data_IF_871610617142
#
_entry.id   IF_871610617142
#
_cell.length_a   1.000
_cell.length_b   1.000
_cell.length_c   1.000
_cell.angle_alpha   90.00
_cell.angle_beta   90.00
_cell.angle_gamma   90.00
#
_symmetry.space_group_name_H-M   'P 1'
#
loop_
_entity.id
_entity.type
_entity.pdbx_description
1 polymer ?
#
# COMPACT_ATOMS: atom_id res chain seq x y z
N UNK A 1 -16.38 10.04 30.22
CA UNK A 1 -15.25 9.29 29.44
C UNK A 1 -14.28 10.15 28.60
N UNK A 2 -12.94 10.66 28.75
CA UNK A 2 -12.03 11.24 27.68
C UNK A 2 -12.25 10.61 26.50
N UNK A 3 -12.51 11.02 25.69
CA UNK A 3 -12.27 10.71 23.78
C UNK A 3 -10.64 10.46 24.09
N UNK A 4 -10.70 9.25 23.95
CA UNK A 4 -8.88 8.63 23.56
C UNK A 4 -8.50 9.61 22.16
N UNK A 5 -7.81 10.66 22.39
CA UNK A 5 -7.58 10.93 20.75
C UNK A 5 -6.91 9.23 19.94
N UNK A 6 -7.96 9.75 18.82
CA UNK A 6 -6.80 8.64 17.76
C UNK A 6 -5.79 8.80 17.44
N UNK A 7 -4.78 7.44 17.27
CA UNK A 7 -3.62 7.37 16.39
C UNK A 7 -3.54 7.81 15.42
N UNK A 8 -3.24 8.52 14.51
CA UNK A 8 -2.86 8.94 13.57
C UNK A 8 -1.67 8.31 12.31
N UNK A 9 -2.91 7.54 12.01
CA UNK A 9 -2.33 6.49 10.25
C UNK A 9 -2.15 6.75 9.30
N UNK A 10 -0.53 6.69 8.67
CA UNK A 10 -0.52 7.28 7.40
C UNK A 10 -0.19 5.85 6.38
N UNK A 11 -0.61 5.88 5.41
CA UNK A 11 -0.39 5.17 3.95
C UNK A 11 -0.50 5.83 2.74
N UNK A 12 0.15 4.93 1.85
CA UNK A 12 -0.18 5.61 0.67
C UNK A 12 -0.34 4.48 -0.65
N UNK A 13 -0.63 4.69 -1.63
CA UNK A 13 -0.19 3.48 -2.81
C UNK A 13 0.23 4.51 -3.32
N UNK A 14 1.17 3.52 -4.94
CA UNK A 14 1.80 4.58 -5.56
C UNK A 14 0.78 4.22 -7.34
N UNK A 15 0.10 5.26 -7.74
CA UNK A 15 -0.49 5.02 -9.25
C UNK A 15 0.13 4.87 -10.46
N UNK A 16 0.62 3.12 -9.98
CA UNK A 16 1.35 3.03 -11.11
C UNK A 16 0.66 1.65 -12.32
N UNK A 17 -0.22 1.84 -12.84
CA UNK A 17 -1.02 0.66 -13.60
C UNK A 17 -1.70 0.38 -12.94
N UNK A 18 -2.54 -0.53 -13.51
CA UNK A 18 -4.49 -1.22 -12.80
C UNK A 18 -3.75 -1.87 -11.31
N UNK A 19 -4.86 -1.65 -10.29
CA UNK A 19 -4.50 -2.56 -9.22
C UNK A 19 -5.27 -3.66 -9.53
N UNK A 20 -4.73 -4.58 -8.20
CA UNK A 20 -5.07 -5.95 -9.00
C UNK A 20 -5.59 -6.76 -6.91
N UNK A 21 -5.89 -7.75 -7.22
CA UNK A 21 -6.34 -8.52 -5.60
C UNK A 21 -4.96 -8.49 -5.32
N UNK A 22 -3.92 -8.64 -5.33
CA UNK A 22 -2.76 -8.25 -4.59
C UNK A 22 -2.65 -7.32 -3.79
N UNK A 23 -3.05 -5.99 -4.38
CA UNK A 23 -3.18 -5.01 -3.88
C UNK A 23 -4.24 -4.74 -2.71
N UNK A 24 -5.22 -5.19 -2.94
CA UNK A 24 -6.39 -5.16 -2.03
C UNK A 24 -6.00 -6.02 -1.18
N UNK A 25 -5.75 -7.23 -0.97
CA UNK A 25 -5.49 -8.15 0.19
C UNK A 25 -3.95 -7.98 0.88
N UNK A 26 -3.33 -7.21 0.24
CA UNK A 26 -1.98 -6.77 0.96
C UNK A 26 -2.42 -5.79 1.52
N UNK A 27 -2.97 -4.87 1.07
CA UNK A 27 -3.23 -3.19 1.91
C UNK A 27 -4.56 -2.81 1.96
N UNK A 28 -4.89 -2.39 0.94
CA UNK A 28 -6.67 -1.67 0.87
C UNK A 28 -7.75 -2.39 1.82
N UNK A 29 -8.15 -3.52 1.92
CA UNK A 29 -8.84 -3.96 2.31
C UNK A 29 -8.54 -3.67 4.20
N UNK A 30 -7.19 -3.64 4.86
CA UNK A 30 -6.71 -3.52 5.78
C UNK A 30 -7.17 -2.20 6.35
N UNK A 31 -6.79 -0.84 5.22
CA UNK A 31 -7.08 0.39 5.21
C UNK A 31 -8.65 0.60 5.25
N UNK A 32 -9.55 0.20 4.79
CA UNK A 32 -10.78 -0.22 5.43
C UNK A 32 -11.76 -0.48 6.97
N UNK A 33 -10.41 -1.45 7.67
CA UNK A 33 -10.76 -1.66 8.91
C UNK A 33 -10.00 -0.18 9.52
N UNK A 34 -8.92 -0.18 9.89
CA UNK A 34 -8.07 1.14 10.45
C UNK A 34 -9.10 1.99 10.59
N UNK A 35 -9.88 2.66 10.01
CA UNK A 35 -10.32 3.78 9.64
C UNK A 35 -11.54 3.84 11.02
N UNK A 36 -12.09 2.86 11.07
CA UNK A 36 -12.90 2.97 12.55
C UNK A 36 -12.34 3.03 13.58
N UNK A 37 -11.17 2.69 13.91
CA UNK A 37 -10.62 3.18 15.16
C UNK A 37 -9.44 3.85 15.46
N UNK A 38 -8.79 4.70 13.88
CA UNK A 38 -7.78 5.55 13.88
C UNK A 38 -7.99 6.45 13.09
N UNK A 39 -7.17 7.44 13.30
CA UNK A 39 -6.94 9.13 12.49
C UNK A 39 -6.39 8.79 11.04
N UNK A 40 -6.90 8.56 9.91
CA UNK A 40 -6.06 7.99 9.11
C UNK A 40 -5.98 8.64 7.83
N UNK A 41 -4.97 8.86 7.58
CA UNK A 41 -4.45 9.67 5.77
C UNK A 41 -4.09 8.60 5.17
N UNK A 42 -4.54 8.15 3.70
CA UNK A 42 -4.50 7.81 2.60
C UNK A 42 -4.13 8.48 1.15
N UNK A 43 -2.86 8.48 1.27
CA UNK A 43 -2.19 9.57 0.31
C UNK A 43 -1.60 8.12 -0.88
N UNK A 44 -2.35 9.07 -2.21
CA UNK A 44 -2.07 8.68 -3.62
C UNK A 44 -0.50 9.36 -3.91
N UNK A 45 0.87 8.45 -3.92
CA UNK A 45 1.58 8.77 -4.09
C UNK A 45 2.37 8.71 -5.23
N UNK A 46 1.86 9.78 -5.73
CA UNK A 46 2.05 10.32 -7.38
C UNK A 46 4.18 10.29 -7.08
N UNK A 47 4.15 11.38 -6.12
CA UNK A 47 5.79 12.21 -6.36
C UNK A 47 6.93 10.33 -6.06
N UNK A 48 6.28 9.56 -5.39
CA UNK A 48 7.17 8.39 -5.51
C UNK A 48 7.12 7.97 -6.78
N UNK A 49 5.69 7.54 -7.65
CA UNK A 49 5.51 7.21 -9.00
C UNK A 49 6.46 7.87 -9.89
N UNK A 50 6.75 8.82 -9.68
CA UNK A 50 7.75 9.50 -11.39
C UNK A 50 9.05 9.10 -10.85
N UNK A 51 9.69 9.00 -9.92
CA UNK A 51 11.38 8.24 -9.37
C UNK A 51 11.35 7.58 -10.51
N UNK A 52 10.31 6.67 -11.10
CA UNK A 52 10.79 5.55 -12.53
C UNK A 52 9.91 6.54 -13.55
N UNK A 53 10.68 6.77 -14.56
CA UNK A 53 9.69 7.29 -15.64
C UNK A 53 8.12 6.81 -15.96
N UNK A 54 7.08 7.78 -15.75
CA UNK A 54 5.85 7.33 -16.13
C UNK A 54 5.44 7.91 -17.85
N UNK A 55 4.58 7.59 -18.41
CA UNK A 55 3.63 8.58 -19.35
C UNK A 55 2.73 9.16 -18.45
N UNK A 56 2.70 10.84 -18.27
CA UNK A 56 2.01 11.56 -17.47
C UNK A 56 0.60 11.16 -18.09
N UNK A 57 0.05 11.07 -19.55
CA UNK A 57 -1.58 10.88 -19.11
C UNK A 57 -1.61 9.13 -18.53
N UNK A 58 -0.71 8.31 -18.90
CA UNK A 58 -1.54 7.24 -17.88
C UNK A 58 -1.43 7.19 -16.22
N UNK A 59 -0.16 8.33 -15.99
CA UNK A 59 -0.17 8.77 -14.32
C UNK A 59 -1.39 9.38 -14.24
N UNK A 60 -2.05 9.84 -14.75
CA UNK A 60 -3.44 10.91 -14.62
C UNK A 60 -4.13 10.18 -13.90
N UNK A 61 -4.73 9.44 -15.28
CA UNK A 61 -5.49 8.50 -14.94
C UNK A 61 -5.16 7.25 -14.14
N UNK A 62 -4.13 6.52 -14.03
CA UNK A 62 -3.77 5.79 -12.62
C UNK A 62 -4.07 6.42 -11.18
N UNK A 63 -3.74 7.66 -10.93
CA UNK A 63 -4.15 9.01 -10.07
C UNK A 63 -5.82 8.02 -9.35
N UNK A 64 -6.72 8.43 -10.89
CA UNK A 64 -8.15 8.43 -10.61
C UNK A 64 -8.20 7.18 -10.18
N UNK A 65 -7.82 6.29 -10.92
CA UNK A 65 -8.45 4.70 -10.87
C UNK A 65 -8.16 4.29 -8.90
N UNK A 66 -6.79 4.66 -8.45
CA UNK A 66 -6.54 4.61 -6.69
C UNK A 66 -7.44 4.90 -6.46
N UNK A 67 -7.74 6.29 -6.66
CA UNK A 67 -9.25 7.21 -5.61
C UNK A 67 -10.11 5.98 -6.02
N UNK A 68 -10.51 6.35 -7.12
CA UNK A 68 -11.63 5.32 -7.42
C UNK A 68 -12.13 3.95 -6.50
N UNK A 69 -10.75 2.91 -6.62
CA UNK A 69 -10.61 1.35 -5.85
C UNK A 69 -10.43 1.93 -4.68
N UNK A 70 -9.80 3.18 -4.02
CA UNK A 70 -10.19 3.37 -2.42
C UNK A 70 -11.82 3.54 -2.35
N UNK A 71 -12.58 4.53 -2.18
CA UNK A 71 -13.83 4.30 -2.44
C UNK A 71 -14.55 3.37 -2.68
N UNK A 72 -14.21 2.07 -4.07
CA UNK A 72 -15.00 1.08 -4.04
C UNK A 72 -14.63 0.14 -3.32
N UNK A 73 -13.59 0.08 -2.11
CA UNK A 73 -12.95 -1.34 -1.28
C UNK A 73 -13.70 -0.45 -0.27
N UNK A 74 -14.64 0.99 0.44
CA UNK A 74 -15.00 0.82 1.20
C UNK A 74 -14.07 1.91 2.32
N UNK A 75 -13.39 2.80 1.63
CA UNK A 75 -12.75 3.63 2.16
C UNK A 75 -13.48 4.90 2.57
N UNK A 76 -14.37 5.54 3.53
CA UNK A 76 -15.03 6.24 3.91
C UNK A 76 -14.32 7.66 3.91
N UNK A 77 -14.70 8.88 2.85
CA UNK A 77 -14.10 9.61 2.80
C UNK A 77 -14.80 10.87 4.02
N UNK A 78 -15.47 10.76 4.90
CA UNK A 78 -16.06 11.25 6.14
C UNK A 78 -15.17 11.01 7.19
N UNK A 79 -14.62 9.72 7.33
CA UNK A 79 -13.64 8.97 8.21
C UNK A 79 -12.31 9.28 8.20
N UNK A 80 -11.88 9.04 6.88
CA UNK A 80 -10.35 9.05 6.35
C UNK A 80 -10.25 10.34 5.37
N UNK A 81 -8.98 10.67 5.47
CA UNK A 81 -8.26 11.72 4.69
C UNK A 81 -8.01 11.10 3.33
N UNK A 82 -8.32 11.29 2.33
CA UNK A 82 -8.15 10.95 0.63
C UNK A 82 -7.53 11.86 -0.06
N UNK A 83 -6.13 11.79 -0.19
CA UNK A 83 -5.50 13.06 -1.12
C UNK A 83 -4.11 12.48 -2.24
N UNK A 84 -4.05 13.12 -3.09
CA UNK A 84 -2.66 13.24 -4.10
C UNK A 84 -1.84 13.76 -3.44
N UNK A 85 -0.56 13.26 -3.38
CA UNK A 85 0.88 13.96 -2.64
C UNK A 85 1.24 15.14 -3.19
N UNK A 86 1.68 15.02 -4.98
CA UNK A 86 1.43 16.21 -5.02
C UNK A 86 0.79 17.42 -5.14
N UNK A 87 -0.26 17.22 -4.45
CA UNK A 87 -1.30 18.57 -4.36
C UNK A 87 -0.70 19.21 -2.77
N UNK A 88 0.08 18.42 -2.21
CA UNK A 88 0.22 18.95 -1.04
C UNK A 88 1.95 19.07 -0.74
N UNK A 89 2.67 20.53 -1.22
CA UNK A 89 3.57 20.79 -1.77
C UNK A 89 4.75 20.45 -0.05
N UNK A 90 4.21 20.48 0.98
CA UNK A 90 5.14 20.20 1.77
C UNK A 90 5.69 19.01 2.16
N UNK A 91 5.33 17.79 1.41
CA UNK A 91 6.19 16.54 1.16
C UNK A 91 7.33 16.88 0.85
N UNK A 92 7.30 17.40 -0.67
CA UNK A 92 8.60 17.78 -1.17
C UNK A 92 9.40 18.52 -0.60
N UNK A 93 9.28 19.53 0.28
CA UNK A 93 9.53 20.81 0.85
C UNK A 93 10.12 20.14 2.10
N UNK A 94 9.58 19.53 3.29
CA UNK A 94 9.88 18.58 4.46
C UNK A 94 11.10 17.51 4.01
N UNK A 95 10.75 16.30 2.47
CA UNK A 95 11.65 15.72 2.04
C UNK A 95 12.77 16.33 1.77
N UNK A 96 13.15 17.52 1.69
CA UNK A 96 14.48 18.39 1.00
C UNK A 96 14.79 19.11 2.05
N UNK A 97 14.21 19.27 3.25
CA UNK A 97 15.08 19.93 4.73
C UNK A 97 15.35 17.88 5.12
N UNK A 98 15.02 16.92 5.21
CA UNK A 98 15.49 15.51 5.95
C UNK A 98 16.27 15.03 5.27
N UNK A 99 16.71 15.17 3.19
CA UNK A 99 17.62 15.43 2.57
C UNK A 99 18.99 15.79 3.51
N UNK A 100 19.23 17.37 3.69
CA UNK A 100 20.34 17.53 4.62
C UNK A 100 20.70 17.43 5.89
N UNK A 101 20.12 16.06 6.63
CA UNK A 101 19.86 15.54 7.38
C UNK A 101 20.31 14.27 7.67
N UNK A 102 19.98 13.61 6.40
CA UNK A 102 19.66 12.16 6.25
C UNK A 102 21.45 11.89 5.88
N UNK A 103 22.06 10.90 6.43
CA UNK A 103 23.40 10.54 6.29
C UNK A 103 23.45 9.72 4.78
N UNK A 104 24.54 9.46 3.77
CA UNK A 104 24.45 9.16 2.71
C UNK A 104 24.60 7.32 3.17
N UNK A 105 25.70 7.05 4.05
CA UNK A 105 25.56 5.93 4.46
C UNK A 105 24.35 4.80 4.98
N UNK A 106 23.18 5.62 5.31
CA UNK A 106 21.94 4.89 5.46
C UNK A 106 21.40 4.54 4.16
N UNK A 107 21.35 5.76 3.49
CA UNK A 107 20.98 5.62 2.00
C UNK A 107 21.32 4.34 0.92
N UNK A 108 22.23 4.24 1.32
CA UNK A 108 23.16 3.22 0.66
C UNK A 108 22.92 1.43 1.27
N UNK A 109 22.46 1.81 2.11
CA UNK A 109 22.34 0.34 3.08
C UNK A 109 20.82 -0.39 2.57
N UNK A 110 19.91 0.98 1.96
CA UNK A 110 18.14 0.45 1.51
C UNK A 110 18.44 -1.10 0.08
N UNK A 111 18.50 -1.99 0.23
CA UNK A 111 17.98 -3.22 -0.60
C UNK A 111 17.29 -2.57 -1.89
N UNK A 112 15.98 -1.98 -1.63
CA UNK A 112 15.19 -1.70 -2.75
C UNK A 112 15.61 -1.04 -3.96
N UNK A 113 16.91 -0.09 -3.62
CA UNK A 113 17.50 0.93 -4.00
C UNK A 113 18.27 0.10 -5.27
N UNK A 114 19.34 -1.18 -4.37
CA UNK A 114 19.97 -1.79 -5.40
C UNK A 114 19.24 -3.17 -5.86
N UNK A 115 18.08 -3.48 -5.67
CA UNK A 115 17.04 -4.16 -6.35
C UNK A 115 17.18 -3.53 -7.91
N UNK A 116 16.21 -2.41 -7.68
CA UNK A 116 15.87 -1.31 -8.97
C UNK A 116 16.71 -0.66 -9.49
N UNK A 117 18.36 -0.41 -9.43
CA UNK A 117 19.59 -0.08 -9.80
C UNK A 117 19.99 -0.65 -11.08
N UNK A 118 19.58 -2.02 -10.60
CA UNK A 118 20.15 -3.23 -11.22
C UNK A 118 22.02 -3.07 -11.29
N UNK A 119 21.97 -3.26 -12.29
CA UNK A 119 23.77 -3.52 -12.91
C UNK A 119 24.58 -1.59 -13.18
N UNK A 120 23.43 -1.53 -13.62
CA UNK A 120 23.85 0.23 -14.18
C UNK A 120 23.09 1.41 -13.43
N UNK A 121 23.78 1.54 -12.28
CA UNK A 121 23.53 2.29 -10.86
C UNK A 121 23.59 4.19 -11.38
N UNK A 122 24.76 3.96 -12.36
CA UNK A 122 24.86 5.49 -12.84
C UNK A 122 24.19 6.02 -14.11
N UNK A 123 23.09 5.52 -14.07
CA UNK A 123 22.03 5.81 -15.24
C UNK A 123 20.39 5.88 -14.40
N UNK A 124 20.70 5.67 -12.78
CA UNK A 124 19.26 5.85 -12.17
C UNK A 124 18.94 7.16 -11.73
N UNK A 125 17.73 7.63 -11.56
CA UNK A 125 17.40 8.41 -11.44
C UNK A 125 18.20 9.04 -9.61
N UNK A 126 19.00 10.55 -9.29
CA UNK A 126 18.50 10.87 -7.83
C UNK A 126 17.36 10.97 -7.04
N UNK A 127 15.79 10.83 -7.27
CA UNK A 127 15.13 10.68 -6.75
C UNK A 127 14.49 9.20 -6.49
N UNK A 128 15.43 8.12 -7.12
CA UNK A 128 15.45 6.66 -6.78
C UNK A 128 16.38 6.11 -5.58
N UNK A 129 17.73 7.25 -5.29
CA UNK A 129 18.30 6.95 -4.72
C UNK A 129 17.70 8.19 -3.15
N UNK A 130 16.76 8.97 -3.15
CA UNK A 130 16.64 10.11 -1.72
C UNK A 130 15.12 9.40 -1.79
N UNK A 131 14.17 8.69 -2.80
CA UNK A 131 12.72 8.77 -2.12
C UNK A 131 12.21 8.28 -1.11
N UNK A 132 13.50 7.61 -0.23
CA UNK A 132 13.12 6.79 1.15
C UNK A 132 12.98 7.76 2.25
N UNK A 133 13.81 9.53 1.92
CA UNK A 133 13.47 10.75 2.51
C UNK A 133 12.24 11.25 2.13
N UNK A 134 11.95 10.69 1.34
CA UNK A 134 10.27 11.22 0.78
C UNK A 134 9.54 10.71 1.65
N UNK A 135 9.35 9.61 1.85
CA UNK A 135 8.62 8.61 2.37
C UNK A 135 8.81 8.76 4.11
N UNK A 136 9.74 9.17 4.57
CA UNK A 136 10.11 9.67 6.03
C UNK A 136 9.27 11.02 6.26
N UNK A 137 9.27 12.10 4.63
CA UNK A 137 8.31 13.49 4.83
C UNK A 137 7.09 13.24 4.83
N UNK A 138 6.67 11.63 4.17
CA UNK A 138 5.49 11.92 4.30
C UNK A 138 4.87 11.70 5.01
N UNK A 139 5.23 10.26 5.73
CA UNK A 139 4.89 10.10 7.74
C UNK A 139 5.26 11.25 8.72
N UNK A 140 6.32 11.61 8.65
CA UNK A 140 6.68 12.69 9.67
C UNK A 140 5.83 14.20 9.36
N UNK A 141 5.35 14.33 8.34
CA UNK A 141 4.57 15.88 7.70
C UNK A 141 3.20 15.22 8.63
N UNK A 142 2.63 14.24 9.27
CA UNK A 142 1.42 15.06 9.79
C UNK A 142 1.54 13.71 11.46
N UNK A 143 2.84 13.63 11.60
CA UNK A 143 2.65 13.18 13.21
C UNK A 143 2.63 12.08 13.20
N UNK A 144 2.55 10.99 12.17
CA UNK A 144 2.41 9.54 12.12
C UNK A 144 2.50 8.38 13.10
N UNK A 145 1.54 7.98 13.98
CA UNK A 145 1.88 7.04 15.23
C UNK A 145 2.28 5.93 14.43
N UNK A 146 1.55 5.53 13.43
CA UNK A 146 1.22 4.30 13.21
C UNK A 146 1.81 3.94 11.40
N UNK A 147 2.43 2.99 10.79
CA UNK A 147 2.21 3.23 9.26
C UNK A 147 2.14 1.88 9.14
N UNK A 148 0.88 1.22 8.17
CA UNK A 148 1.22 0.04 7.62
C UNK A 148 2.10 -0.60 6.80
N UNK A 149 2.77 -1.45 6.91
CA UNK A 149 3.71 -1.85 6.11
C UNK A 149 3.97 -3.06 6.05
N UNK A 150 3.77 -3.76 4.77
CA UNK A 150 4.73 -5.14 4.35
C UNK A 150 6.29 -5.22 4.51
N UNK A 151 6.79 -6.70 4.58
CA UNK A 151 7.81 -6.84 4.96
C UNK A 151 8.78 -5.53 4.31
N UNK A 152 8.77 -5.67 2.62
CA UNK A 152 9.76 -4.87 2.03
C UNK A 152 9.73 -3.28 2.18
N UNK A 153 9.06 -2.91 2.95
CA UNK A 153 8.64 -1.62 3.57
C UNK A 153 9.67 -1.65 5.21
N UNK A 154 9.53 -2.20 6.02
CA UNK A 154 9.99 -2.24 6.74
C UNK A 154 11.78 -1.72 7.02
N UNK A 155 12.13 -2.00 5.93
CA UNK A 155 13.85 -0.96 6.39
C UNK A 155 13.85 0.48 5.90
N UNK A 156 12.61 0.76 5.09
CA UNK A 156 12.45 2.24 5.24
C UNK A 156 11.60 3.03 6.48
N UNK A 157 10.68 2.06 6.81
CA UNK A 157 10.11 2.87 8.41
C UNK A 157 11.18 2.45 9.66
N UNK A 158 12.06 2.03 9.14
CA UNK A 158 13.66 1.93 10.42
C UNK A 158 14.34 3.39 10.03
N UNK A 159 14.13 3.65 8.74
CA UNK A 159 15.37 5.08 8.36
C UNK A 159 14.19 6.04 8.45
N UNK A 160 12.95 5.66 8.76
CA UNK A 160 12.17 7.02 9.36
C UNK A 160 11.94 7.50 10.55
N UNK A 161 12.75 6.25 11.19
CA UNK A 161 12.84 6.37 12.46
C UNK A 161 13.84 6.63 13.03
N UNK A 162 15.12 6.34 12.24
CA UNK A 162 16.56 7.40 12.76
C UNK A 162 16.57 8.63 12.15
N UNK A 163 16.11 8.96 11.23
CA UNK A 163 15.56 10.41 10.44
C UNK A 163 15.13 10.96 11.70
N UNK A 164 13.55 10.67 11.96
CA UNK A 164 13.38 11.25 13.06
C UNK A 164 13.95 11.47 14.20
N UNK A 165 14.40 10.57 14.69
CA UNK A 165 15.23 10.37 15.99
C UNK A 165 16.80 11.69 15.80
N UNK A 166 17.00 11.55 14.64
CA UNK A 166 18.14 12.74 14.14
C UNK A 166 18.00 13.62 14.31
N UNK A 167 16.54 14.39 13.89
CA UNK A 167 16.15 15.50 13.55
C UNK A 167 15.66 16.06 15.27
N UNK A 168 15.29 14.96 16.21
CA UNK A 168 15.25 15.39 17.50
C UNK A 168 16.24 16.06 18.15
N UNK A 169 17.20 14.99 18.05
CA UNK A 169 18.48 15.30 18.77
C UNK A 169 19.88 16.28 18.42
N UNK A 170 19.50 16.70 17.21
CA UNK A 170 20.23 17.84 16.24
C UNK A 170 19.56 19.21 16.55
N UNK A 171 18.32 19.26 16.66
CA UNK A 171 17.66 20.47 16.82
C UNK A 171 16.84 20.48 18.41
N UNK A 172 17.76 19.71 19.38
CA UNK A 172 17.04 19.71 20.66
C UNK A 172 17.00 20.83 21.37
N UNK A 173 18.13 21.50 21.22
CA UNK A 173 18.07 23.00 22.17
C UNK A 173 17.49 24.32 21.30
N UNK A 174 16.70 24.16 19.76
CA UNK A 174 15.83 24.92 18.78
C UNK A 174 14.30 24.30 19.31
N UNK A 175 14.22 23.55 19.51
CA UNK A 175 12.71 23.49 20.05
C UNK A 175 12.09 22.11 19.38
N UNK A 176 13.45 21.06 18.91
CA UNK A 176 13.06 19.82 18.34
C UNK A 176 13.26 18.65 19.26
N UNK A 177 13.57 18.86 20.12
CA UNK A 177 13.57 18.03 21.57
C UNK A 177 12.09 17.08 21.48
N UNK A 178 12.03 15.88 21.17
CA UNK A 178 10.75 14.89 20.85
C UNK A 178 9.97 15.62 19.85
N UNK A 179 10.15 16.30 19.01
CA UNK A 179 9.23 16.77 17.97
C UNK A 179 8.53 16.06 17.15
N UNK A 180 9.23 15.49 16.36
CA UNK A 180 8.69 13.99 15.64
C UNK A 180 8.30 13.03 16.79
N UNK A 181 7.30 12.42 16.46
CA UNK A 181 7.18 11.25 17.48
C UNK A 181 8.18 10.04 16.24
N UNK A 182 8.27 9.03 16.92
CA UNK A 182 8.62 7.69 16.58
C UNK A 182 7.87 6.73 15.79
N UNK A 183 7.65 6.67 14.70
CA UNK A 183 6.36 6.19 14.23
C UNK A 183 6.86 4.47 13.88
N UNK A 184 5.52 3.79 14.66
CA UNK A 184 5.48 2.22 15.37
C UNK A 184 5.11 1.47 13.58
N UNK A 185 5.70 0.55 13.43
CA UNK A 185 4.66 -0.23 12.11
C UNK A 185 3.70 -1.01 12.77
N UNK A 186 2.80 -0.77 11.95
CA UNK A 186 1.64 -1.85 11.85
C UNK A 186 1.44 -2.57 10.96
N UNK A 187 1.70 -4.17 11.43
CA UNK A 187 1.63 -5.11 11.26
C UNK A 187 0.33 -5.55 10.81
N UNK A 188 -0.07 -5.53 9.68
CA UNK A 188 -1.70 -6.52 9.58
C UNK A 188 -1.47 -7.83 9.19
N UNK A 189 -2.17 -8.42 10.42
CA UNK A 189 -1.93 -9.95 10.64
C UNK A 189 -2.82 -10.94 9.36
N UNK A 190 -3.41 -9.85 8.75
CA UNK A 190 -4.00 -10.35 7.39
C UNK A 190 -3.35 -10.03 6.14
N UNK A 191 -1.66 -9.68 6.11
CA UNK A 191 -1.63 -9.15 4.49
C UNK A 191 -0.81 -9.87 4.07
N UNK A 192 -1.94 -11.25 3.43
CA UNK A 192 -1.24 -12.46 2.67
C UNK A 192 -0.77 -11.59 1.48
N UNK A 193 0.58 -12.01 1.34
CA UNK A 193 1.67 -11.97 0.00
C UNK A 193 0.69 -12.67 -1.30
N UNK A 194 -0.33 -12.14 -1.52
CA UNK A 194 -0.55 -12.66 -3.09
C UNK A 194 -0.13 -13.10 -3.86
N UNK A 195 0.30 -14.10 -4.71
CA UNK A 195 1.48 -14.91 -5.46
C UNK A 195 0.60 -14.66 -7.01
N UNK A 196 1.21 -14.91 -8.14
CA UNK A 196 0.78 -15.32 -9.14
C UNK A 196 0.04 -16.44 -9.73
N UNK A 197 -0.92 -16.27 -10.44
CA UNK A 197 -2.03 -17.55 -10.75
C UNK A 197 -0.78 -18.22 -10.90
N UNK A 198 -0.20 -18.10 -11.96
CA UNK A 198 0.60 -18.72 -13.05
C UNK A 198 2.22 -19.36 -12.27
N UNK A 199 2.41 -18.67 -11.24
CA UNK A 199 3.72 -19.57 -10.56
C UNK A 199 3.61 -18.88 -8.95
N UNK A 200 3.41 -19.61 -8.28
CA UNK A 200 2.97 -19.40 -6.82
C UNK A 200 4.75 -19.06 -5.88
N UNK A 201 5.35 -19.05 -6.74
CA UNK A 201 6.52 -18.46 -5.95
C UNK A 201 6.82 -16.91 -6.41
N UNK A 202 6.16 -16.38 -7.20
CA UNK A 202 6.44 -14.88 -7.95
C UNK A 202 5.23 -14.42 -7.08
N UNK A 203 5.54 -12.97 -7.12
CA UNK A 203 4.40 -11.57 -6.51
C UNK A 203 3.61 -11.87 -7.69
N UNK A 204 2.48 -11.73 -7.29
CA UNK A 204 1.39 -11.20 -7.80
C UNK A 204 1.77 -9.87 -8.71
N UNK A 205 1.71 -9.60 -9.68
CA UNK A 205 1.93 -8.35 -10.47
C UNK A 205 1.42 -7.91 -11.56
N UNK A 206 1.37 -6.33 -11.75
CA UNK A 206 1.10 -5.72 -13.04
C UNK A 206 2.30 -6.09 -14.65
N UNK A 207 3.07 -5.95 -14.20
CA UNK A 207 4.19 -6.41 -15.05
C UNK A 207 4.41 -7.44 -15.87
N UNK A 208 3.41 -8.24 -15.10
CA UNK A 208 3.96 -9.84 -15.84
C UNK A 208 3.03 -9.84 -17.09
N UNK A 209 3.28 -9.67 -17.96
CA UNK A 209 3.11 -9.92 -19.41
C UNK A 209 1.48 -10.58 -19.34
N UNK A 210 1.42 -11.93 -18.89
CA UNK A 210 -0.09 -12.97 -18.91
C UNK A 210 -0.81 -11.81 -17.83
N UNK A 211 -1.66 -11.64 -18.71
CA UNK A 211 -2.92 -11.34 -18.01
C UNK A 211 -3.76 -12.19 -17.09
N UNK A 212 -3.41 -13.59 -17.26
CA UNK A 212 -3.68 -14.70 -16.25
C UNK A 212 -3.48 -14.85 -15.17
N UNK A 213 -2.17 -14.17 -15.04
CA UNK A 213 -1.23 -14.34 -13.56
C UNK A 213 -2.04 -13.50 -12.39
N UNK A 214 -2.85 -12.55 -12.85
CA UNK A 214 -3.54 -11.63 -11.46
C UNK A 214 -5.04 -11.50 -12.06
N UNK A 215 -5.43 -11.36 -10.88
CA UNK A 215 -6.61 -10.83 -10.85
C UNK A 215 -6.85 -9.10 -10.81
N UNK A 216 -7.53 -8.80 -11.66
CA UNK A 216 -7.70 -7.10 -11.68
C UNK A 216 -9.85 -7.21 -11.23
N UNK A 217 -9.67 -5.60 -11.07
CA UNK A 217 -10.79 -5.23 -10.55
C UNK A 217 -12.30 -5.25 -11.78
N UNK A 218 -11.32 -4.82 -12.90
CA UNK A 218 -12.68 -4.89 -13.74
C UNK A 218 -12.58 -6.30 -14.72
N UNK A 219 -12.13 -7.27 -14.25
CA UNK A 219 -12.40 -8.32 -14.93
C UNK A 219 -13.85 -9.14 -14.26
N UNK A 220 -14.15 -9.51 -15.40
CA UNK A 220 -16.16 -10.08 -15.23
C UNK A 220 -15.89 -11.02 -14.72
N UNK A 221 -16.85 -11.82 -14.05
CA UNK A 221 -17.29 -13.26 -13.74
C UNK A 221 -16.62 -14.26 -14.54
N UNK A 222 -16.84 -14.65 -15.67
CA UNK A 222 -16.41 -15.67 -16.77
C UNK A 222 -14.78 -15.68 -16.83
N UNK A 223 -14.05 -14.36 -16.77
CA UNK A 223 -12.64 -13.95 -16.78
C UNK A 223 -12.12 -14.53 -15.48
N UNK A 224 -12.88 -14.28 -14.35
CA UNK A 224 -12.33 -14.71 -12.97
C UNK A 224 -12.76 -16.10 -12.76
N UNK A 225 -13.60 -16.86 -12.95
CA UNK A 225 -13.72 -18.80 -13.21
C UNK A 225 -12.69 -19.13 -13.82
N UNK A 226 -12.53 -18.11 -15.23
CA UNK A 226 -11.55 -18.95 -16.04
C UNK A 226 -10.11 -18.73 -16.04
N UNK A 227 -9.72 -17.38 -15.09
CA UNK A 227 -8.55 -17.44 -14.49
C UNK A 227 -8.28 -18.41 -14.01
N UNK A 228 -9.09 -18.32 -12.56
CA UNK A 228 -8.65 -19.51 -11.50
C UNK A 228 -8.87 -20.65 -11.55
N UNK A 229 -9.73 -21.44 -12.74
CA UNK A 229 -9.61 -22.39 -13.30
C UNK A 229 -8.19 -23.16 -13.66
N UNK A 230 -7.51 -21.69 -14.63
CA UNK A 230 -6.60 -22.18 -15.05
C UNK A 230 -5.47 -21.53 -14.35
N UNK A 231 -5.46 -21.41 -13.12
CA UNK A 231 -4.41 -21.25 -11.55
C UNK A 231 -3.47 -22.62 -11.97
N UNK A 232 -1.92 -22.27 -12.20
CA UNK A 232 -1.45 -23.43 -12.00
C UNK A 232 -1.43 -24.10 -10.42
N UNK A 233 -1.81 -25.00 -10.28
CA UNK A 233 -1.47 -26.41 -9.44
C UNK A 233 -0.51 -27.82 -9.88
N UNK A 234 -0.28 -28.39 -8.81
CA UNK A 234 -0.08 -29.80 -9.03
C UNK A 234 -0.98 -30.40 -8.93
N UNK A 235 -0.47 -31.89 -9.07
CA UNK A 235 -1.91 -33.16 -9.37
C UNK A 235 -1.96 -33.81 -8.26
N UNK A 236 -1.46 -33.34 -6.85
CA UNK A 236 -1.89 -33.91 -5.61
C UNK A 236 -3.41 -33.68 -5.00
N UNK A 237 -3.85 -34.00 -4.29
CA UNK A 237 -5.10 -33.45 -3.98
C UNK A 237 -4.60 -32.29 -2.83
N UNK A 238 -5.45 -31.18 -2.59
CA UNK A 238 -4.96 -30.43 -1.12
C UNK A 238 -4.46 -31.60 0.09
N UNK A 239 -3.42 -30.27 0.48
CA UNK A 239 -2.57 -30.82 1.30
C UNK A 239 -3.34 -30.91 2.72
N UNK A 240 -3.22 -31.66 3.88
CA UNK A 240 -3.80 -31.49 5.09
C UNK A 240 -3.06 -30.98 6.38
N UNK A 241 -2.32 -30.35 6.10
CA UNK A 241 -0.41 -29.69 6.81
C UNK A 241 0.02 -28.72 6.42
N UNK A 242 -0.15 -27.41 7.62
CA UNK A 242 0.53 -26.35 7.36
C UNK A 242 1.87 -26.25 6.96
N UNK A 243 2.71 -27.29 6.87
CA UNK A 243 3.91 -28.11 6.57
C UNK A 243 4.64 -28.36 5.51
N UNK A 244 2.98 -29.38 4.62
CA UNK A 244 3.07 -29.44 3.11
C UNK A 244 2.80 -28.41 2.52
N UNK A 245 2.60 -27.01 3.05
CA UNK A 245 2.24 -26.03 2.00
C UNK A 245 3.61 -25.38 1.76
N UNK A 246 4.55 -24.84 2.86
CA UNK A 246 5.66 -24.98 2.55
C UNK A 246 6.66 -25.55 0.91
N UNK A 247 6.09 -26.79 0.79
CA UNK A 247 6.49 -27.76 -0.67
C UNK A 247 5.32 -27.58 -1.86
N UNK A 248 4.36 -26.53 -1.61
CA UNK A 248 3.12 -26.46 -2.74
C UNK A 248 2.85 -25.49 -2.57
N UNK A 249 3.64 -24.15 -3.25
CA UNK A 249 3.44 -22.93 -3.12
C UNK A 249 1.94 -22.20 -4.10
N UNK A 250 1.73 -23.21 -5.11
CA UNK A 250 0.70 -22.91 -5.78
C UNK A 250 -0.82 -23.13 -4.64
N UNK A 251 -0.87 -24.14 -4.67
CA UNK A 251 -1.67 -24.63 -3.49
C UNK A 251 -1.78 -23.62 -1.93
N UNK A 252 -0.70 -23.09 -1.50
CA UNK A 252 -0.21 -21.75 -0.44
C UNK A 252 -1.13 -20.41 -1.23
N UNK A 253 -0.69 -20.35 -2.04
CA UNK A 253 -1.38 -19.32 -2.66
C UNK A 253 -2.69 -19.03 -2.71
N UNK A 254 -3.16 -19.95 -3.44
CA UNK A 254 -4.35 -20.08 -3.63
C UNK A 254 -5.80 -20.70 -2.31
N UNK A 255 -5.48 -21.39 -1.19
CA UNK A 255 -5.74 -21.40 -0.25
C UNK A 255 -5.44 -19.85 0.45
N UNK A 256 -4.16 -19.40 0.52
CA UNK A 256 -4.05 -17.77 1.37
C UNK A 256 -5.49 -17.29 0.91
N UNK A 257 -5.25 -16.93 -0.23
CA UNK A 257 -6.59 -16.18 -1.20
C UNK A 257 -7.95 -16.16 -0.44
N UNK A 258 -8.20 -17.40 -0.67
CA UNK A 258 -9.29 -17.56 0.18
C UNK A 258 -9.35 -17.52 1.75
N UNK A 259 -8.49 -17.52 2.28
CA UNK A 259 -8.38 -17.33 3.99
C UNK A 259 -8.82 -15.81 4.13
N UNK A 260 -7.62 -15.04 3.08
CA UNK A 260 -8.36 -13.45 3.44
C UNK A 260 -9.38 -13.04 2.79
N UNK A 261 -10.07 -13.87 1.98
CA UNK A 261 -11.26 -13.46 1.44
C UNK A 261 -12.47 -13.31 2.12
N UNK A 262 -12.08 -14.85 2.29
CA UNK A 262 -13.31 -15.69 3.49
C UNK A 262 -13.76 -14.76 5.38
N UNK A 263 -12.10 -14.53 5.75
CA UNK A 263 -11.84 -13.87 6.84
C UNK A 263 -11.69 -15.24 7.54
N UNK A 264 -11.72 -16.32 7.28
CA UNK A 264 -11.32 -18.05 8.23
C UNK A 264 -10.06 -17.96 7.99
N UNK A 265 -9.14 -18.41 9.26
CA UNK A 265 -8.10 -18.88 8.90
C UNK A 265 -7.58 -19.37 8.65
N UNK A 266 -6.22 -19.40 8.08
CA UNK A 266 -5.50 -20.65 7.02
C UNK A 266 -5.89 -22.35 7.30
N UNK A 267 -5.70 -22.51 8.48
CA UNK A 267 -5.94 -23.53 8.91
C UNK A 267 -7.15 -24.11 9.67
N UNK A 268 -8.25 -23.52 8.95
CA UNK A 268 -10.04 -24.24 9.07
C UNK A 268 -9.96 -24.26 7.43
N UNK A 269 -9.18 -23.31 6.44
CA UNK A 269 -9.72 -23.52 5.16
C UNK A 269 -8.73 -24.60 4.81
N UNK A 270 -7.76 -24.93 5.57
CA UNK A 270 -7.15 -25.93 5.30
C UNK A 270 -7.36 -27.13 5.64
N UNK A 271 -8.41 -27.28 7.18
CA UNK A 271 -8.96 -28.93 7.31
C UNK A 271 -10.00 -28.85 6.67
N UNK A 272 -10.96 -27.53 5.85
CA UNK A 272 -11.91 -27.70 5.36
C UNK A 272 -11.81 -28.65 3.69
N UNK A 273 -10.31 -28.43 3.17
CA UNK A 273 -10.65 -28.98 1.68
C UNK A 273 -9.32 -29.31 1.81
N UNK A 274 -8.86 -30.16 3.02
CA UNK A 274 -7.84 -31.57 3.62
C UNK A 274 -8.58 -32.59 2.62
N UNK A 275 -7.68 -33.16 1.48
CA UNK A 275 -7.55 -33.99 0.86
C UNK A 275 -8.58 -34.07 -0.45
N UNK A 276 -9.56 -33.12 -0.85
CA UNK A 276 -9.98 -32.54 -2.02
C UNK A 276 -9.52 -32.23 -3.27
N UNK A 277 -9.77 -32.47 -4.33
CA UNK A 277 -9.29 -32.10 -5.45
C UNK A 277 -9.28 -30.43 -5.56
N UNK A 278 -8.53 -29.85 -6.42
CA UNK A 278 -8.42 -28.73 -6.65
C UNK A 278 -9.44 -28.54 -7.72
N UNK A 279 -10.04 -28.98 -8.12
CA UNK A 279 -11.33 -28.47 -9.51
C UNK A 279 -12.45 -28.13 -8.58
N UNK A 280 -13.07 -28.93 -7.19
CA UNK A 280 -14.09 -28.17 -6.37
C UNK A 280 -13.80 -27.32 -5.81
N UNK A 281 -12.52 -26.80 -5.13
CA UNK A 281 -11.76 -25.99 -4.48
C UNK A 281 -11.88 -24.79 -5.30
N UNK A 282 -11.41 -24.86 -6.13
CA UNK A 282 -11.29 -23.67 -7.61
C UNK A 282 -12.76 -23.04 -7.76
N UNK A 283 -13.54 -24.19 -8.04
CA UNK A 283 -15.03 -23.28 -8.31
C UNK A 283 -15.07 -22.79 -6.90
N UNK A 284 -15.46 -23.23 -5.71
CA UNK A 284 -15.55 -22.35 -4.39
C UNK A 284 -14.71 -21.16 -4.07
N UNK A 285 -13.45 -21.18 -4.74
CA UNK A 285 -12.38 -19.74 -4.46
C UNK A 285 -13.12 -18.67 -5.48
N UNK A 286 -13.94 -19.08 -6.67
CA UNK A 286 -13.96 -18.43 -8.12
C UNK A 286 -15.80 -17.80 -7.48
N UNK A 287 -16.19 -18.44 -6.89
CA UNK A 287 -17.56 -17.95 -6.47
C UNK A 287 -17.31 -16.97 -5.12
N UNK A 288 -16.62 -17.26 -4.53
CA UNK A 288 -16.28 -16.16 -3.08
C UNK A 288 -15.41 -14.92 -3.66
N UNK A 289 -14.40 -15.30 -4.83
CA UNK A 289 -13.71 -14.10 -5.43
C UNK A 289 -14.53 -13.31 -6.22
N UNK A 290 -16.04 -13.78 -6.98
CA UNK A 290 -16.85 -12.72 -7.98
C UNK A 290 -17.84 -12.34 -6.30
N UNK A 291 -18.39 -12.80 -5.15
CA UNK A 291 -18.99 -12.13 -4.44
C UNK A 291 -18.16 -11.03 -3.37
N UNK A 292 -16.87 -10.75 -3.56
CA UNK A 292 -16.42 -9.56 -3.22
C UNK A 292 -15.79 -8.97 -3.83
N UNK A 293 -15.56 -8.80 -5.34
CA UNK A 293 -14.99 -8.04 -6.56
C UNK A 293 -15.98 -7.46 -7.28
N UNK A 294 -17.26 -8.51 -7.08
CA UNK A 294 -18.68 -7.46 -7.97
C UNK A 294 -19.45 -6.29 -7.73
N UNK A 295 -19.36 -5.98 -6.26
CA UNK A 295 -19.70 -4.89 -5.61
C UNK A 295 -18.67 -3.84 -5.62
N UNK A 296 -17.39 -4.05 -5.74
CA UNK A 296 -16.46 -3.11 -5.98
C UNK A 296 -16.40 -2.99 -7.61
N UNK A 297 -16.68 -3.43 -8.26
CA UNK A 297 -16.61 -3.48 -9.56
C UNK A 297 -17.70 -2.60 -9.84
N UNK A 298 -19.29 -2.92 -9.26
CA UNK A 298 -20.25 -2.01 -9.67
C UNK A 298 -19.73 -0.84 -9.28
N UNK A 299 -19.43 -0.46 -8.20
CA UNK A 299 -18.99 0.76 -7.62
C UNK A 299 -18.34 1.31 -8.24
N UNK A 300 -16.90 1.19 -8.60
CA UNK A 300 -16.11 1.62 -9.74
C UNK A 300 -16.69 1.80 -10.67
N UNK A 301 -17.58 1.12 -11.83
CA UNK A 301 -18.23 1.54 -12.74
C UNK A 301 -19.12 3.17 -12.65
N UNK A 302 -19.68 3.26 -11.50
CA UNK A 302 -20.15 4.36 -11.04
C UNK A 302 -19.50 5.28 -10.95
N UNK A 303 -18.07 5.28 -10.28
CA UNK A 303 -17.11 6.07 -9.83
C UNK A 303 -16.69 6.91 -11.40
N UNK A 304 -16.55 5.55 -12.55
CA UNK A 304 -15.65 6.20 -13.45
C UNK A 304 -16.80 7.29 -14.52
N UNK A 305 -17.71 7.21 -13.80
CA UNK A 305 -18.76 8.01 -14.45
C UNK A 305 -19.65 9.30 -13.61
N UNK A 306 -18.62 9.15 -12.65
CA UNK A 306 -18.99 10.94 -11.76
C UNK A 306 -17.38 11.05 -11.35
N UNK A 307 -17.24 11.18 -12.36
CA UNK A 307 -15.25 12.29 -12.40
C UNK A 307 -15.60 13.52 -11.20
N UNK A 308 -16.80 14.27 -11.51
CA UNK A 308 -17.16 15.27 -10.67
C UNK A 308 -16.20 14.92 -9.12
N UNK A 309 -17.48 14.23 -8.65
CA UNK A 309 -17.30 13.61 -7.07
C UNK A 309 -16.03 13.02 -6.52
N UNK A 310 -15.03 12.79 -7.37
CA UNK A 310 -13.92 11.82 -7.18
C UNK A 310 -13.13 13.33 -6.76
N UNK A 311 -13.18 14.40 -7.77
CA UNK A 311 -12.17 15.40 -7.46
C UNK A 311 -12.65 15.85 -6.20
N UNK A 312 -14.30 16.56 -5.88
CA UNK A 312 -14.27 16.49 -4.96
C UNK A 312 -13.65 15.88 -3.41
N UNK A 313 -14.15 14.89 -3.76
CA UNK A 313 -13.11 14.06 -2.39
C UNK A 313 -11.91 14.14 -2.20
N UNK A 314 -11.26 14.43 -3.46
CA UNK A 314 -9.72 14.36 -2.75
C UNK A 314 -9.39 15.94 -2.90
N UNK A 315 -9.82 16.84 -3.59
CA UNK A 315 -9.96 18.35 -2.88
C UNK A 315 -10.36 18.22 -1.74
N UNK A 316 -11.55 18.20 -0.95
CA UNK A 316 -11.62 17.98 0.27
C UNK A 316 -10.17 17.06 1.49
N UNK A 317 -10.00 15.97 0.70
CA UNK A 317 -8.78 15.28 1.40
C UNK A 317 -7.39 16.01 1.33
N UNK A 318 -7.05 17.05 0.19
CA UNK A 318 -6.25 17.72 -0.17
C UNK A 318 -6.11 18.84 1.12
N UNK A 319 -7.39 19.86 1.06
CA UNK A 319 -7.63 20.79 2.08
C UNK A 319 -7.16 20.26 3.63
N UNK A 320 -7.95 18.98 3.94
CA UNK A 320 -7.55 18.84 5.48
C UNK A 320 -5.69 18.57 5.27
N UNK A 321 -5.40 17.56 4.57
CA UNK A 321 -3.70 17.47 4.70
C UNK A 321 -3.25 18.33 4.34
N UNK A 322 -3.53 19.91 3.39
CA UNK A 322 -2.67 21.17 3.68
C UNK A 322 -3.27 22.08 5.25
N UNK A 323 -4.12 21.77 5.36
CA UNK A 323 -4.53 22.00 7.07
C UNK A 323 -3.41 21.82 8.12
N UNK A 324 -3.34 20.68 7.94
CA UNK A 324 -2.50 19.51 9.12
C UNK A 324 -0.82 20.32 8.43
N UNK A 325 -0.32 19.89 7.32
CA UNK A 325 0.83 19.44 7.25
C UNK A 325 0.98 21.75 7.11
N UNK A 326 0.45 22.57 7.44
CA UNK A 326 0.76 23.72 7.17
C UNK A 326 1.05 24.27 8.63
N UNK A 327 0.47 23.33 10.14
CA UNK A 327 1.07 23.62 10.98
C UNK A 327 2.31 23.01 11.27
N UNK A 328 2.24 21.85 11.11
CA UNK A 328 3.66 20.98 11.02
C UNK A 328 4.82 21.91 10.63
N UNK A 329 5.00 22.07 9.30
CA UNK A 329 5.68 23.22 8.33
C UNK A 329 6.09 24.27 8.82
N UNK A 330 5.48 24.62 9.81
CA UNK A 330 5.52 26.40 10.19
C UNK A 330 6.28 25.91 11.28
N UNK A 331 6.07 24.92 12.28
CA UNK A 331 7.28 24.44 13.28
C UNK A 331 8.39 23.86 12.93
N UNK A 332 8.23 22.92 11.99
CA UNK A 332 9.29 22.61 11.39
C UNK A 332 10.63 23.95 11.16
N UNK A 333 9.89 24.62 10.03
CA UNK A 333 10.74 26.21 9.86
C UNK A 333 11.21 26.66 10.53
N UNK A 334 10.51 27.12 11.83
CA UNK A 334 10.81 27.82 12.91
C UNK A 334 11.98 26.87 14.01
N UNK A 335 12.25 25.84 14.15
CA UNK A 335 13.21 24.81 14.41
C UNK A 335 14.43 25.02 13.33
N UNK A 336 13.96 24.56 12.15
CA UNK A 336 15.75 24.87 11.57
C UNK A 336 16.15 26.37 10.96
N UNK A 337 15.83 27.01 11.12
CA UNK A 337 15.87 28.89 11.42
C UNK A 337 15.80 29.19 9.88
N UNK A 338 14.61 28.31 8.98
CA UNK A 338 13.85 28.49 7.71
C UNK A 338 12.45 29.73 7.61
N UNK A 339 12.52 30.13 9.46
CA UNK A 339 10.79 30.63 9.36
C UNK A 339 10.96 32.14 9.14
#
# INVERSE_FOLDING_TARGET
MQDKKKKVVFSGVQPTGALHLGNYLGAIKNFVHLQEDHDCLYCIVDLHAITVWQNPDDLKSNIMDVASIYLAAGIDPEKSSIFVQSTVPHHAKLAWILNCITRIGWLNRMTQFKEKAGKNRENVSSGLYTYPNLMAADILLYFSDLVPVGDDQKQHLELTRDIAQKFNNDYSDFGGSDFFPIPDPLILDDSSRVMSLRDGTKKMSKSDPSVMSRIEFKDDNDLIRKKISKAKTDPLPLPSSINDLEKRPEANNLLSIFSSLSGSKLIDVLNDYSGKQFSQFKKDLSDLLIANIEPIREELTRLDNDQVFLKEILEKGTNEAMKRSNISMKKIKDIVGLG
#
